data_IF_233700355660
#
_entry.id   IF_233700355660
#
_cell.length_a   1.000
_cell.length_b   1.000
_cell.length_c   1.000
_cell.angle_alpha   90.00
_cell.angle_beta   90.00
_cell.angle_gamma   90.00
#
_symmetry.space_group_name_H-M   'P 1'
#
loop_
_entity.id
_entity.type
_entity.pdbx_description
1 polymer ?
#
# COMPACT_ATOMS: atom_id res chain seq x y z
N UNK A 1 -9.78 6.97 -17.54
CA UNK A 1 -10.23 5.60 -17.91
C UNK A 1 -11.62 5.16 -16.87
N UNK A 2 -12.90 4.82 -17.44
CA UNK A 2 -13.97 4.39 -16.44
C UNK A 2 -13.70 2.94 -16.22
N UNK A 3 -14.06 3.03 -14.58
CA UNK A 3 -14.14 2.27 -13.33
C UNK A 3 -14.77 1.78 -13.03
N UNK A 4 -16.12 2.25 -13.63
CA UNK A 4 -17.31 2.07 -12.95
C UNK A 4 -17.74 0.14 -12.85
N UNK A 5 -17.29 -0.09 -13.93
CA UNK A 5 -17.15 -1.84 -14.16
C UNK A 5 -16.54 -2.91 -12.79
N UNK A 6 -15.55 -2.23 -12.49
CA UNK A 6 -14.42 -2.80 -11.82
C UNK A 6 -15.03 -2.53 -9.52
N UNK A 7 -14.64 -3.39 -8.90
CA UNK A 7 -15.20 -3.83 -7.52
C UNK A 7 -13.43 -2.99 -6.55
N UNK A 8 -12.39 -2.72 -7.57
CA UNK A 8 -11.24 -2.34 -6.85
C UNK A 8 -10.28 -1.55 -8.02
N UNK A 9 -9.28 -0.84 -8.16
CA UNK A 9 -8.30 -0.27 -8.96
C UNK A 9 -7.26 -0.46 -8.31
N UNK A 10 -5.99 -1.12 -8.65
CA UNK A 10 -4.69 -0.75 -8.38
C UNK A 10 -3.61 0.34 -9.41
N UNK A 11 -2.92 1.32 -8.55
CA UNK A 11 -2.38 1.71 -9.39
C UNK A 11 -0.77 2.50 -8.90
N UNK A 12 -0.07 2.14 -9.50
CA UNK A 12 1.87 2.96 -9.41
C UNK A 12 2.71 1.94 -9.23
N UNK A 13 2.56 0.76 -9.46
CA UNK A 13 3.87 0.19 -9.91
C UNK A 13 4.17 0.08 -11.20
N UNK A 14 5.40 0.51 -11.70
CA UNK A 14 5.66 0.85 -13.32
C UNK A 14 5.10 2.29 -14.03
N UNK A 15 4.48 2.99 -13.33
CA UNK A 15 3.59 4.09 -13.41
C UNK A 15 4.64 5.39 -14.21
N UNK A 16 5.79 5.29 -13.44
CA UNK A 16 6.76 6.49 -13.78
C UNK A 16 6.22 7.55 -13.41
N UNK A 17 6.88 8.92 -13.88
CA UNK A 17 6.75 10.40 -13.40
C UNK A 17 6.24 11.54 -13.77
N UNK A 18 6.25 10.91 -15.05
CA UNK A 18 5.95 12.25 -16.11
C UNK A 18 4.71 13.05 -15.35
N UNK A 19 4.71 14.39 -16.31
CA UNK A 19 3.84 15.40 -16.05
C UNK A 19 2.83 14.75 -16.70
N UNK A 20 2.20 14.18 -17.34
CA UNK A 20 1.05 13.75 -17.88
C UNK A 20 0.56 12.23 -17.23
N UNK A 21 1.58 11.58 -16.26
CA UNK A 21 1.00 10.13 -16.22
C UNK A 21 0.89 10.82 -14.13
N UNK A 22 1.61 11.98 -14.01
CA UNK A 22 0.74 13.23 -12.85
C UNK A 22 -0.64 13.03 -12.87
N UNK A 23 -1.01 14.25 -14.17
CA UNK A 23 -2.20 14.61 -13.96
C UNK A 23 -3.16 13.38 -14.52
N UNK A 24 -2.97 11.94 -15.32
CA UNK A 24 -3.68 11.01 -15.38
C UNK A 24 -4.00 10.36 -14.08
N UNK A 25 -3.37 10.32 -13.53
CA UNK A 25 -3.75 9.73 -11.74
C UNK A 25 -4.47 11.00 -11.19
N UNK A 26 -4.06 11.79 -11.10
CA UNK A 26 -4.97 13.11 -10.20
C UNK A 26 -6.09 13.29 -10.70
N UNK A 27 -6.28 12.94 -11.80
CA UNK A 27 -7.93 12.49 -12.31
C UNK A 27 -8.65 11.61 -12.40
N UNK A 28 -7.54 10.09 -12.49
CA UNK A 28 -8.00 9.02 -11.94
C UNK A 28 -8.73 8.84 -10.24
N UNK A 29 -7.85 9.69 -9.48
CA UNK A 29 -8.59 9.95 -8.20
C UNK A 29 -9.76 10.38 -8.20
N UNK A 30 -9.86 11.48 -8.84
CA UNK A 30 -11.17 12.39 -8.92
C UNK A 30 -12.36 11.65 -9.43
N UNK A 31 -12.38 10.76 -10.60
CA UNK A 31 -13.28 10.06 -11.25
C UNK A 31 -13.75 8.66 -10.76
N UNK A 32 -12.80 8.29 -9.88
CA UNK A 32 -12.98 6.84 -9.41
C UNK A 32 -13.85 6.83 -7.85
N UNK A 33 -14.94 6.01 -8.07
CA UNK A 33 -15.75 5.18 -6.93
C UNK A 33 -15.56 4.54 -5.88
N UNK A 34 -14.59 3.24 -6.54
CA UNK A 34 -14.39 2.63 -6.27
C UNK A 34 -13.02 2.30 -5.20
N UNK A 35 -13.10 1.37 -4.23
CA UNK A 35 -11.41 1.32 -3.37
C UNK A 35 -10.72 1.38 -4.71
N UNK A 36 -9.13 2.09 -4.25
CA UNK A 36 -8.16 2.02 -4.55
C UNK A 36 -6.84 1.36 -3.99
N UNK A 37 -5.82 0.41 -4.63
CA UNK A 37 -4.48 0.27 -3.89
C UNK A 37 -3.62 1.02 -4.62
N UNK A 38 -2.85 2.31 -4.09
CA UNK A 38 -2.12 2.81 -4.44
C UNK A 38 -0.67 2.58 -3.89
N UNK A 39 0.14 2.03 -4.65
CA UNK A 39 1.52 1.78 -4.76
C UNK A 39 2.98 2.93 -5.31
N UNK A 40 4.07 2.12 -4.38
CA UNK A 40 5.31 2.51 -5.78
C UNK A 40 5.16 3.83 -6.22
N UNK A 41 4.87 4.49 -7.49
CA UNK A 41 5.08 5.81 -8.20
C UNK A 41 4.00 6.62 -8.11
N UNK A 42 2.59 5.67 -8.16
CA UNK A 42 1.85 6.40 -7.48
C UNK A 42 1.66 7.43 -6.16
N UNK A 43 2.34 6.09 -5.13
CA UNK A 43 2.73 6.98 -3.65
C UNK A 43 3.92 8.34 -3.75
N UNK A 44 4.66 8.04 -4.76
CA UNK A 44 5.77 9.17 -4.85
C UNK A 44 5.43 10.74 -5.67
N UNK A 45 4.36 10.72 -6.29
CA UNK A 45 3.76 11.97 -7.26
C UNK A 45 2.64 12.03 -5.87
N UNK A 46 1.99 11.37 -4.98
CA UNK A 46 0.69 12.00 -4.23
C UNK A 46 2.01 12.18 -2.94
N UNK A 47 3.27 12.22 -2.69
CA UNK A 47 4.09 13.08 -1.91
C UNK A 47 4.31 14.27 -1.97
N UNK A 48 3.59 14.82 -3.46
CA UNK A 48 4.06 16.06 -3.73
C UNK A 48 3.04 16.86 -4.46
N UNK A 49 1.91 16.04 -4.26
CA UNK A 49 0.25 16.31 -4.05
C UNK A 49 -0.50 15.59 -3.34
N UNK A 50 -0.20 16.12 -1.27
CA UNK A 50 -0.82 15.35 -0.13
C UNK A 50 -1.59 15.93 -0.62
N UNK A 51 -2.77 16.83 -0.96
CA UNK A 51 -4.27 17.38 -0.73
C UNK A 51 -5.07 16.12 -1.26
N UNK A 52 -4.30 15.17 -2.47
CA UNK A 52 -5.35 14.15 -3.11
C UNK A 52 -5.35 12.96 -2.46
N UNK A 53 -4.38 12.61 -1.41
CA UNK A 53 -4.72 11.68 -0.39
C UNK A 53 -5.93 11.31 0.27
N UNK A 54 -6.36 12.51 0.57
CA UNK A 54 -8.16 12.81 1.53
C UNK A 54 -9.20 13.01 0.63
N UNK A 55 -8.78 12.54 -0.97
CA UNK A 55 -10.06 12.47 -2.24
C UNK A 55 -9.99 11.06 -2.79
N UNK A 56 -9.11 9.99 -2.39
CA UNK A 56 -8.83 8.73 -2.27
C UNK A 56 -10.81 8.13 -1.98
N UNK A 57 -11.35 7.32 -2.84
CA UNK A 57 -11.78 6.74 -2.57
C UNK A 57 -12.35 5.75 -1.25
N UNK A 58 -13.43 5.88 -0.15
CA UNK A 58 -13.55 5.18 0.68
C UNK A 58 -13.21 3.56 0.79
N UNK A 59 -12.22 3.16 1.75
CA UNK A 59 -11.90 2.17 1.59
C UNK A 59 -10.46 1.43 0.79
N UNK A 60 -9.89 2.65 0.43
CA UNK A 60 -8.58 2.65 -0.44
C UNK A 60 -7.41 2.40 0.17
N UNK A 61 -6.71 1.62 0.29
CA UNK A 61 -5.28 0.71 0.68
C UNK A 61 -3.98 1.31 0.31
N UNK A 62 -3.33 2.07 0.80
CA UNK A 62 -1.60 2.59 0.49
C UNK A 62 -0.40 1.31 1.03
N UNK A 63 0.14 1.52 0.15
CA UNK A 63 0.85 0.17 0.33
C UNK A 63 2.56 0.26 0.44
N UNK A 64 2.96 2.33 1.48
CA UNK A 64 4.04 2.32 1.29
C UNK A 64 5.01 2.14 1.50
N UNK A 65 6.38 1.83 1.53
CA UNK A 65 7.36 1.32 2.39
C UNK A 65 8.10 2.54 3.10
N UNK A 66 9.22 2.58 3.94
CA UNK A 66 9.42 3.30 5.14
C UNK A 66 9.95 5.32 3.99
N UNK A 67 10.53 5.11 3.44
CA UNK A 67 10.87 6.08 2.30
C UNK A 67 9.56 6.68 1.78
N UNK A 68 8.37 6.08 0.82
CA UNK A 68 7.63 6.41 0.52
C UNK A 68 6.36 7.23 1.32
N UNK A 69 6.71 6.58 2.86
CA UNK A 69 5.65 6.98 3.74
C UNK A 69 6.19 8.28 3.90
N UNK A 70 7.30 8.62 4.04
CA UNK A 70 8.30 9.54 4.59
C UNK A 70 7.82 10.89 3.18
N UNK A 71 7.63 10.52 2.16
CA UNK A 71 7.22 11.37 1.27
C UNK A 71 6.01 12.00 1.11
N UNK A 72 5.32 11.20 2.05
CA UNK A 72 3.63 11.21 2.46
C UNK A 72 3.55 12.22 3.61
N UNK A 73 4.50 12.16 4.54
CA UNK A 73 4.01 12.91 6.04
C UNK A 73 5.46 13.69 6.32
N UNK A 74 6.38 13.51 5.71
CA UNK A 74 7.62 14.61 6.32
C UNK A 74 8.47 13.29 7.23
N UNK A 75 9.77 13.78 6.44
CA UNK A 75 10.96 12.85 7.59
C UNK A 75 10.57 12.27 9.45
N UNK A 76 11.04 10.93 9.38
CA UNK A 76 10.81 10.18 10.76
C UNK A 76 12.11 9.88 11.22
N UNK A 77 11.98 10.25 12.85
CA UNK A 77 13.42 9.71 13.66
C UNK A 77 14.09 8.39 13.72
N UNK A 78 12.45 7.95 13.93
CA UNK A 78 12.55 6.64 14.63
C UNK A 78 11.03 5.84 13.80
N UNK A 79 11.32 4.61 13.99
CA UNK A 79 9.83 3.66 13.64
C UNK A 79 8.72 3.65 14.32
N UNK A 80 9.05 4.35 16.03
CA UNK A 80 7.82 4.90 16.56
C UNK A 80 6.97 6.00 15.87
N UNK A 81 8.04 7.17 16.04
CA UNK A 81 7.23 8.45 15.08
C UNK A 81 6.73 8.38 13.35
N UNK A 82 7.18 7.46 13.22
CA UNK A 82 6.76 6.67 11.54
C UNK A 82 5.60 6.04 11.81
N UNK A 83 5.16 5.34 12.80
CA UNK A 83 3.91 4.62 13.20
C UNK A 83 2.85 5.71 13.36
N UNK A 84 3.09 6.54 14.11
CA UNK A 84 2.09 7.53 14.06
C UNK A 84 1.65 8.57 13.17
N UNK A 85 2.94 8.74 12.44
CA UNK A 85 2.51 9.56 10.91
C UNK A 85 1.78 8.97 10.02
N UNK A 86 1.71 7.58 10.16
CA UNK A 86 1.21 6.61 9.10
C UNK A 86 -0.59 6.69 9.95
N UNK A 87 -0.32 7.02 11.15
CA UNK A 87 -2.15 7.02 11.62
C UNK A 87 -2.70 8.23 11.79
N UNK A 88 -2.12 8.86 11.50
CA UNK A 88 -2.66 10.24 11.32
C UNK A 88 -2.63 10.32 10.23
N UNK A 89 -1.88 10.06 9.48
CA UNK A 89 -2.74 9.97 7.91
C UNK A 89 -3.70 9.19 7.72
N UNK A 90 -4.06 7.83 7.90
CA UNK A 90 -4.49 7.16 7.92
C UNK A 90 -6.05 7.78 8.36
N UNK A 91 -6.07 8.20 9.97
CA UNK A 91 -7.32 8.81 10.22
C UNK A 91 -7.63 9.91 9.50
N UNK A 92 -7.00 11.04 9.47
CA UNK A 92 -7.13 12.67 8.48
C UNK A 92 -7.68 12.31 6.90
N UNK A 93 -6.91 10.91 6.14
CA UNK A 93 -7.45 10.89 4.91
C UNK A 93 -8.45 9.68 4.74
N UNK A 94 -8.76 8.89 5.60
CA UNK A 94 -9.77 7.96 5.53
C UNK A 94 -9.44 6.43 4.90
N UNK A 95 -7.93 6.55 5.27
CA UNK A 95 -7.48 5.31 3.85
C UNK A 95 -6.80 4.19 5.18
N UNK A 96 -6.72 3.22 4.76
CA UNK A 96 -5.76 2.63 5.70
C UNK A 96 -4.36 2.28 4.79
N UNK A 97 -3.49 2.09 5.26
CA UNK A 97 -2.03 2.16 5.37
C UNK A 97 -1.23 0.47 5.48
N UNK A 98 -0.83 0.09 4.50
CA UNK A 98 -0.02 -1.10 4.97
C UNK A 98 1.57 -0.51 4.76
N UNK A 99 2.32 -0.41 6.52
CA UNK A 99 3.70 0.25 6.49
C UNK A 99 4.15 -1.13 6.16
N UNK A 100 5.03 -1.42 5.11
CA UNK A 100 5.90 -2.22 4.32
C UNK A 100 7.08 -2.28 5.48
N UNK A 101 7.50 -3.31 5.87
CA UNK A 101 8.70 -3.57 6.90
C UNK A 101 8.93 -4.84 7.33
N UNK A 102 9.88 -5.01 8.13
CA UNK A 102 10.68 -6.33 8.58
C UNK A 102 9.05 -6.74 9.57
N UNK A 103 8.17 -5.93 10.15
CA UNK A 103 6.94 -6.54 10.62
C UNK A 103 6.33 -5.22 9.99
N UNK A 104 5.90 -5.16 8.88
CA UNK A 104 4.77 -5.04 8.07
C UNK A 104 3.23 -4.10 9.62
N UNK A 105 2.92 -3.20 9.24
CA UNK A 105 2.23 -2.93 10.16
C UNK A 105 0.88 -1.88 9.54
N UNK A 106 -0.37 -2.84 9.28
CA UNK A 106 -1.60 -2.31 9.39
C UNK A 106 -2.41 -1.37 10.31
N UNK A 107 -2.97 -0.02 9.76
CA UNK A 107 -3.07 1.23 10.19
C UNK A 107 -4.13 1.50 9.14
N UNK A 108 -5.01 1.75 10.48
CA UNK A 108 -6.86 1.73 9.70
C UNK A 108 -7.12 3.11 10.00
N UNK A 109 -7.78 3.84 9.05
CA UNK A 109 -8.82 5.19 9.76
C UNK A 109 -9.43 5.30 10.96
N UNK A 110 -10.04 4.43 12.02
CA UNK A 110 -10.59 3.97 13.18
C UNK A 110 -8.66 3.89 13.92
N UNK A 111 -7.96 4.60 13.68
CA UNK A 111 -6.87 4.47 14.34
C UNK A 111 -6.41 2.88 15.01
N UNK A 112 -7.04 1.74 14.59
CA UNK A 112 -6.38 0.15 15.11
C UNK A 112 -5.02 -0.13 14.04
N UNK A 113 -4.06 -0.41 14.69
CA UNK A 113 -2.70 -0.92 14.60
C UNK A 113 -2.36 -2.21 14.54
N UNK A 114 -2.23 -3.08 13.45
CA UNK A 114 -2.10 -4.66 13.68
C UNK A 114 -0.61 -5.00 12.97
N UNK A 115 0.07 -5.56 13.79
CA UNK A 115 1.21 -5.93 13.01
C UNK A 115 1.73 -7.36 12.45
N UNK A 116 1.87 -8.12 11.64
CA UNK A 116 2.38 -9.05 10.71
C UNK A 116 3.62 -9.73 11.12
N UNK A 117 2.98 -10.76 11.36
CA UNK A 117 4.97 -11.73 12.20
C UNK A 117 5.21 -12.50 11.16
N UNK A 118 4.71 -12.34 9.84
CA UNK A 118 4.95 -13.68 8.60
C UNK A 118 5.79 -12.84 7.98
N UNK A 119 6.69 -13.26 6.90
CA UNK A 119 8.20 -12.50 5.96
C UNK A 119 8.84 -13.06 6.83
N UNK A 120 10.25 -12.73 5.59
CA UNK A 120 11.74 -12.67 5.86
C UNK A 120 12.25 -11.54 5.33
N UNK A 121 13.84 -11.58 4.92
CA UNK A 121 14.30 -10.63 4.52
C UNK A 121 14.79 -10.78 3.61
N UNK A 122 14.55 -12.34 2.82
CA UNK A 122 14.71 -12.34 1.36
C UNK A 122 13.70 -11.70 0.27
N UNK A 123 12.86 -11.42 0.86
CA UNK A 123 11.62 -10.75 0.50
C UNK A 123 11.97 -9.35 -0.30
N UNK A 124 13.09 -8.92 0.25
CA UNK A 124 13.74 -7.54 -0.19
C UNK A 124 14.15 -7.47 -1.44
N UNK A 125 13.08 -7.96 -1.96
CA UNK A 125 13.56 -8.10 -4.29
C UNK A 125 12.65 -7.12 -4.68
N UNK A 126 12.70 -6.86 -5.91
CA UNK A 126 12.29 -5.75 -7.06
C UNK A 126 11.07 -7.02 -6.84
N UNK A 127 10.00 -6.23 -7.09
CA UNK A 127 8.43 -7.02 -7.47
C UNK A 127 7.77 -7.15 -6.43
N UNK A 128 8.48 -7.66 -5.11
CA UNK A 128 7.74 -8.38 -4.46
C UNK A 128 6.55 -7.82 -3.64
N UNK A 129 6.96 -5.84 -3.98
CA UNK A 129 5.81 -5.06 -3.25
C UNK A 129 4.96 -4.90 -4.20
N UNK A 130 4.72 -5.12 -5.74
CA UNK A 130 4.06 -5.23 -6.73
C UNK A 130 3.05 -6.65 -6.36
N UNK A 131 3.75 -7.68 -5.99
CA UNK A 131 2.77 -9.02 -5.61
C UNK A 131 1.82 -8.99 -4.48
N UNK A 132 2.36 -8.13 -2.92
CA UNK A 132 1.60 -7.61 -2.09
C UNK A 132 0.39 -6.75 -2.79
N UNK A 133 0.95 -5.65 -3.67
CA UNK A 133 -0.44 -4.63 -4.09
C UNK A 133 -1.67 -5.78 -5.12
N UNK A 134 -1.32 -6.92 -5.89
CA UNK A 134 -1.89 -7.19 -6.53
C UNK A 134 -2.66 -8.69 -5.62
N UNK A 135 -2.38 -8.92 -4.32
CA UNK A 135 -2.82 -9.85 -3.36
C UNK A 135 -4.02 -8.91 -2.71
N UNK A 136 -3.88 -7.77 -2.45
CA UNK A 136 -4.39 -6.71 -1.66
C UNK A 136 -5.72 -6.44 -2.80
N UNK A 137 -5.54 -6.00 -3.93
CA UNK A 137 -6.78 -6.03 -5.14
C UNK A 137 -7.38 -6.90 -5.74
N UNK A 138 -6.72 -8.20 -5.53
CA UNK A 138 -7.35 -9.40 -5.62
C UNK A 138 -8.82 -9.60 -4.45
N UNK A 139 -8.51 -9.29 -3.60
CA UNK A 139 -8.82 -9.74 -2.08
C UNK A 139 -10.36 -8.31 -1.89
N UNK A 140 -10.27 -7.21 -2.23
CA UNK A 140 -10.59 -6.06 -2.40
C UNK A 140 -11.91 -6.40 -3.37
N UNK A 141 -11.63 -6.51 -4.47
CA UNK A 141 -11.95 -7.38 -6.07
C UNK A 141 -13.37 -8.51 -5.41
N UNK A 142 -12.51 -9.41 -4.30
CA UNK A 142 -13.35 -10.62 -3.68
C UNK A 142 -14.86 -9.97 -2.89
N UNK A 143 -14.26 -8.47 -2.19
CA UNK A 143 -15.58 -7.90 -1.80
C UNK A 143 -15.46 -8.33 0.16
N UNK A 144 -13.73 -8.32 0.12
CA UNK A 144 -13.63 -8.17 1.88
C UNK A 144 -13.40 -7.11 1.96
N UNK A 145 -13.63 -6.58 3.44
CA UNK A 145 -13.89 -5.24 3.65
C UNK A 145 -12.30 -5.01 3.88
N UNK A 146 -11.73 -3.77 3.40
CA UNK A 146 -10.69 -3.03 3.59
C UNK A 146 -9.15 -3.72 4.89
N UNK A 147 -10.15 -3.73 5.71
CA UNK A 147 -9.36 -3.76 7.23
C UNK A 147 -8.79 -5.46 6.92
N UNK A 148 -10.08 -6.16 6.77
CA UNK A 148 -9.11 -7.60 6.68
C UNK A 148 -8.83 -8.15 4.96
N UNK A 149 -9.11 -7.29 3.77
CA UNK A 149 -7.94 -7.48 2.89
C UNK A 149 -6.52 -6.92 3.07
N UNK A 150 -6.31 -5.45 3.71
CA UNK A 150 -4.81 -5.67 4.43
C UNK A 150 -4.33 -6.12 5.40
N UNK A 151 -4.78 -7.20 6.25
CA UNK A 151 -4.30 -7.59 7.00
C UNK A 151 -4.12 -9.30 6.36
N UNK A 152 -4.85 -9.75 5.45
CA UNK A 152 -4.89 -10.98 5.02
C UNK A 152 -3.87 -11.01 4.20
N UNK A 153 -3.89 -10.07 3.17
CA UNK A 153 -3.03 -9.78 2.29
C UNK A 153 -1.37 -9.67 2.33
N UNK A 154 -1.04 -9.27 3.75
CA UNK A 154 0.17 -9.02 4.11
C UNK A 154 0.61 -10.01 4.63
N UNK A 155 -0.39 -10.56 5.62
CA UNK A 155 0.14 -12.28 6.33
C UNK A 155 -0.22 -13.58 5.46
N UNK A 156 -0.80 -13.34 4.06
CA UNK A 156 -0.48 -14.79 2.82
C UNK A 156 1.32 -13.96 2.25
N UNK A 157 0.85 -13.16 2.13
CA UNK A 157 2.13 -12.91 1.02
C UNK A 157 3.78 -13.08 1.95
N UNK A 158 3.17 -12.51 3.25
CA UNK A 158 5.10 -12.68 4.20
C UNK A 158 4.89 -14.51 3.99
N UNK A 159 3.59 -15.35 4.72
CA UNK A 159 3.79 -16.58 4.12
C UNK A 159 4.29 -17.47 3.28
N UNK A 160 4.07 -17.01 2.21
CA UNK A 160 4.21 -17.53 0.86
C UNK A 160 5.78 -16.72 1.34
N UNK A 161 6.82 -16.21 1.21
CA UNK A 161 8.10 -16.07 1.64
C UNK A 161 8.36 -16.74 2.36
N UNK A 162 8.34 -16.64 3.68
CA UNK A 162 8.55 -18.01 4.55
C UNK A 162 8.89 -19.26 3.80
N UNK A 163 7.45 -19.79 3.10
CA UNK A 163 7.82 -20.76 2.32
C UNK A 163 8.94 -20.72 1.35
N UNK A 164 8.58 -20.12 0.61
CA UNK A 164 9.72 -20.11 -0.08
C UNK A 164 11.34 -19.90 -0.20
N UNK A 165 11.80 -19.46 1.22
CA UNK A 165 12.45 -18.98 1.91
C UNK A 165 13.09 -20.92 2.46
N UNK A 166 12.30 -21.37 2.98
CA UNK A 166 12.23 -22.68 3.61
C UNK A 166 13.10 -23.30 2.34
N UNK A 167 12.23 -23.03 1.02
CA UNK A 167 12.92 -24.34 -0.15
C UNK A 167 13.97 -23.96 -0.88
N UNK A 168 14.53 -22.52 -1.04
CA UNK A 168 15.48 -21.62 -1.68
C UNK A 168 16.40 -21.03 -1.08
N UNK A 169 16.41 -20.93 0.27
CA UNK A 169 17.52 -20.40 1.27
C UNK A 169 17.09 -18.49 0.53
N UNK A 170 17.35 -17.90 1.88
CA UNK A 170 16.64 -16.32 2.02
C UNK A 170 17.58 -15.67 0.87
N UNK A 171 18.88 -16.01 0.03
CA UNK A 171 19.34 -15.88 -1.34
C UNK A 171 19.01 -16.26 -2.50
N UNK A 172 18.00 -17.42 -2.68
CA UNK A 172 17.78 -17.71 -3.96
C UNK A 172 16.19 -17.26 -4.20
N UNK A 173 15.79 -16.68 -3.28
CA UNK A 173 14.10 -15.58 -3.79
C UNK A 173 14.59 -14.57 -4.45
N UNK A 174 14.09 -14.66 -5.36
CA UNK A 174 13.47 -14.04 -6.83
C UNK A 174 12.63 -13.78 -7.23
#
# INVERSE_FOLDING_TARGET
>A
TDTDDYQAVAIGPGLGKAAETEAALLEQIEICQTPMVVDADALNLLGEKRNYIGRLPKGSILTPHPKELERLVGKCQNSYERLMKARELAKSAGVHIILKGAYSAIVTPAGKCFFNPTGNPGMATGGSGDVLTGVVLALLAQGYEPEKAACLATYVHGLAGDVACKKQGAVGMT
#
